data_IF_648879405193
#
_entry.id   IF_648879405193
#
_cell.length_a   1.000
_cell.length_b   1.000
_cell.length_c   1.000
_cell.angle_alpha   90.00
_cell.angle_beta   90.00
_cell.angle_gamma   90.00
#
_symmetry.space_group_name_H-M   'P 1'
#
loop_
_entity.id
_entity.type
_entity.pdbx_description
1 polymer ?
#
# COMPACT_ATOMS: atom_id res chain seq x y z
N UNK A 1 -20.14 -8.76 28.06
CA UNK A 1 -19.07 -7.72 28.28
C UNK A 1 -18.38 -7.48 27.80
N UNK A 2 -17.72 -6.94 26.51
CA UNK A 2 -16.32 -6.58 26.11
C UNK A 2 -15.67 -6.38 26.50
N UNK A 3 -14.14 -7.12 27.29
CA UNK A 3 -13.34 -6.63 28.13
C UNK A 3 -12.61 -5.96 27.50
N UNK A 4 -11.98 -4.77 28.36
CA UNK A 4 -11.15 -3.63 27.67
C UNK A 4 -9.70 -3.98 27.22
N UNK A 5 -9.28 -5.48 27.33
CA UNK A 5 -8.43 -6.32 26.76
C UNK A 5 -8.05 -6.66 25.50
N UNK A 6 -9.11 -6.50 24.57
CA UNK A 6 -9.13 -7.04 23.22
C UNK A 6 -7.98 -6.99 22.47
N UNK A 7 -7.29 -5.83 22.48
CA UNK A 7 -5.91 -6.00 21.77
C UNK A 7 -4.81 -6.32 22.43
N UNK A 8 -5.05 -7.58 23.22
CA UNK A 8 -4.50 -8.75 23.92
C UNK A 8 -4.61 -10.17 23.30
N UNK A 9 -5.80 -10.39 22.18
CA UNK A 9 -6.01 -11.74 21.92
C UNK A 9 -4.92 -11.99 21.03
N UNK A 10 -4.44 -13.65 21.61
CA UNK A 10 -3.60 -13.84 20.73
C UNK A 10 -4.00 -14.00 19.19
N UNK A 11 -4.84 -14.62 19.38
CA UNK A 11 -5.93 -14.90 17.69
C UNK A 11 -5.50 -13.42 16.81
N UNK A 12 -5.69 -12.56 17.52
CA UNK A 12 -5.11 -10.67 16.66
C UNK A 12 -4.06 -10.78 16.26
N UNK A 13 -2.75 -11.44 16.50
CA UNK A 13 -1.56 -11.43 15.84
C UNK A 13 -1.48 -11.52 14.87
N UNK A 14 -2.02 -12.57 14.18
CA UNK A 14 -1.74 -12.66 12.53
C UNK A 14 -2.31 -10.98 11.67
N UNK A 15 -3.44 -11.03 11.94
CA UNK A 15 -3.99 -9.57 11.78
C UNK A 15 -2.93 -8.53 12.05
N UNK A 16 -2.48 -8.39 13.06
CA UNK A 16 -1.76 -7.24 13.60
C UNK A 16 -0.52 -7.20 12.13
N UNK A 17 0.56 -8.21 12.42
CA UNK A 17 1.45 -8.97 11.37
C UNK A 17 1.10 -8.43 10.34
N UNK A 18 -0.03 -8.90 9.55
CA UNK A 18 -0.82 -7.97 7.91
C UNK A 18 -0.86 -6.98 7.98
N UNK A 19 -1.32 -6.13 8.53
CA UNK A 19 -1.74 -4.96 8.99
C UNK A 19 -0.33 -3.83 9.00
N UNK A 20 0.58 -4.63 9.89
CA UNK A 20 1.98 -4.21 9.58
C UNK A 20 3.02 -4.27 8.29
N UNK A 21 2.65 -5.34 7.82
CA UNK A 21 2.87 -5.50 6.54
C UNK A 21 2.40 -4.64 5.49
N UNK A 22 0.95 -4.24 5.17
CA UNK A 22 0.69 -3.50 4.56
C UNK A 22 0.73 -2.09 4.65
N UNK A 23 1.06 -1.26 6.07
CA UNK A 23 1.46 0.06 6.23
C UNK A 23 2.77 -0.11 6.04
N UNK A 24 3.89 -0.69 6.00
CA UNK A 24 5.49 -1.04 5.20
C UNK A 24 5.31 -0.95 3.67
N UNK A 25 4.03 -2.15 2.80
CA UNK A 25 3.87 -1.94 1.83
C UNK A 25 3.41 -0.19 1.32
N UNK A 26 2.83 0.64 2.48
CA UNK A 26 2.27 1.49 1.46
C UNK A 26 3.44 2.31 1.75
N UNK A 27 4.21 2.19 2.74
CA UNK A 27 5.66 2.92 2.81
C UNK A 27 6.73 2.75 1.58
N UNK A 28 6.84 2.35 0.94
CA UNK A 28 7.41 1.48 0.28
C UNK A 28 6.89 1.94 -1.20
N UNK A 29 5.43 1.93 -1.55
CA UNK A 29 4.86 2.58 -2.56
C UNK A 29 5.11 3.80 -2.54
N UNK A 30 5.11 4.22 -1.52
CA UNK A 30 5.51 5.99 -1.51
C UNK A 30 6.93 6.51 -1.70
N UNK A 31 7.94 5.60 -1.02
CA UNK A 31 9.27 5.91 -1.59
C UNK A 31 9.58 5.53 -3.03
N UNK A 32 8.80 4.35 -3.63
CA UNK A 32 9.32 3.99 -5.47
C UNK A 32 8.17 4.71 -5.87
N UNK A 33 6.81 6.10 -5.47
CA UNK A 33 6.56 6.86 -6.34
C UNK A 33 7.42 8.22 -6.31
N UNK A 34 8.15 8.66 -4.88
CA UNK A 34 8.98 9.37 -4.93
C UNK A 34 10.27 9.61 -5.74
N UNK A 35 10.79 8.38 -5.78
CA UNK A 35 12.11 7.80 -6.58
C UNK A 35 11.82 8.12 -8.23
N UNK A 36 10.34 7.10 -8.83
CA UNK A 36 10.00 7.75 -9.69
C UNK A 36 10.29 9.17 -10.82
N UNK A 37 9.74 9.60 -9.35
CA UNK A 37 9.43 11.34 -9.58
C UNK A 37 10.89 12.46 -9.26
N UNK A 38 12.01 11.86 -8.86
CA UNK A 38 12.69 12.19 -8.56
C UNK A 38 14.05 11.92 -10.28
N UNK A 39 13.68 10.82 -10.30
CA UNK A 39 14.14 10.25 -12.09
C UNK A 39 14.58 11.41 -12.83
N UNK A 40 13.80 12.08 -13.33
CA UNK A 40 13.86 13.55 -13.80
C UNK A 40 14.74 14.23 -13.66
N UNK A 41 14.98 14.88 -12.51
CA UNK A 41 15.95 15.31 -11.87
C UNK A 41 17.32 15.21 -11.84
N UNK A 42 17.46 13.90 -11.59
CA UNK A 42 18.95 13.21 -11.16
C UNK A 42 19.29 12.88 -13.29
N UNK A 43 18.40 11.91 -13.63
CA UNK A 43 18.73 12.26 -15.18
C UNK A 43 18.93 13.38 -15.83
N UNK A 44 18.73 14.54 -15.84
CA UNK A 44 19.14 15.88 -16.16
C UNK A 44 20.70 16.66 -15.41
N UNK A 45 20.79 15.69 -14.27
CA UNK A 45 22.38 16.13 -13.62
C UNK A 45 23.34 14.98 -14.30
N UNK A 46 22.78 13.71 -14.81
CA UNK A 46 23.87 12.90 -15.48
C UNK A 46 23.74 13.25 -16.38
N UNK A 47 22.98 13.79 -17.37
CA UNK A 47 22.90 14.04 -18.79
C UNK A 47 23.66 15.50 -19.60
N UNK A 48 23.88 16.48 -17.94
CA UNK A 48 24.99 17.54 -18.17
C UNK A 48 26.70 16.87 -17.17
N UNK A 49 26.27 16.14 -16.25
CA UNK A 49 27.48 15.51 -16.38
C UNK A 49 28.29 14.61 -17.63
N UNK A 50 27.68 13.61 -18.27
CA UNK A 50 27.56 12.74 -19.35
C UNK A 50 27.84 13.49 -20.39
N UNK A 51 27.50 14.60 -20.77
CA UNK A 51 27.66 15.58 -21.53
C UNK A 51 29.39 16.56 -21.81
N UNK A 52 30.23 16.21 -20.31
CA UNK A 52 31.58 16.89 -19.74
C UNK A 52 32.24 15.47 -20.20
N UNK A 53 32.51 14.25 -20.48
CA UNK A 53 32.64 12.92 -21.57
C UNK A 53 32.62 12.77 -22.91
N UNK A 54 32.80 13.35 -23.73
CA UNK A 54 32.20 13.38 -25.20
C UNK A 54 32.45 11.79 -25.61
N UNK A 55 31.43 11.37 -26.69
CA UNK A 55 31.44 10.27 -27.47
C UNK A 55 30.69 8.59 -27.12
N UNK A 56 30.26 8.73 -26.60
CA UNK A 56 29.34 7.46 -26.48
C UNK A 56 27.74 7.75 -26.17
N UNK A 57 26.87 7.61 -27.49
CA UNK A 57 25.03 8.26 -27.20
C UNK A 57 24.61 6.02 -26.62
N UNK A 58 24.48 6.59 -25.50
CA UNK A 58 23.95 5.63 -24.53
C UNK A 58 22.10 5.67 -24.63
N UNK A 59 21.68 5.85 -26.33
CA UNK A 59 20.65 5.45 -26.45
C UNK A 59 19.32 4.24 -26.32
N UNK A 60 19.36 3.68 -25.52
CA UNK A 60 19.11 2.23 -25.44
C UNK A 60 18.99 1.71 -23.86
N UNK A 61 19.51 2.63 -22.58
CA UNK A 61 19.13 1.90 -21.27
C UNK A 61 18.19 2.80 -20.61
N UNK A 62 18.28 3.82 -21.03
CA UNK A 62 16.85 4.83 -20.06
C UNK A 62 15.54 4.78 -20.07
N UNK A 63 15.59 4.03 -21.37
CA UNK A 63 13.55 3.62 -21.22
C UNK A 63 13.44 2.38 -20.55
N UNK A 64 14.45 1.43 -20.37
CA UNK A 64 14.40 0.25 -19.61
C UNK A 64 14.38 0.65 -18.14
N UNK A 65 14.67 1.37 -17.51
CA UNK A 65 14.68 1.68 -16.07
C UNK A 65 13.71 2.49 -15.83
N UNK A 66 13.28 3.67 -16.70
CA UNK A 66 11.68 3.93 -16.41
C UNK A 66 10.69 2.97 -16.41
N UNK A 67 10.84 1.89 -17.18
CA UNK A 67 9.61 0.65 -17.05
C UNK A 67 9.95 0.11 -16.13
N UNK A 68 11.57 -0.39 -15.42
CA UNK A 68 11.43 -1.11 -14.82
C UNK A 68 10.58 -0.56 -13.22
N UNK A 69 10.71 0.55 -13.10
CA UNK A 69 10.69 1.58 -11.70
C UNK A 69 8.71 1.65 -11.70
N UNK A 70 7.96 1.89 -13.01
CA UNK A 70 6.77 1.58 -13.29
C UNK A 70 6.21 0.24 -13.08
N UNK A 71 7.17 -1.02 -12.94
CA UNK A 71 6.76 -2.11 -13.15
C UNK A 71 6.60 -2.87 -11.69
N UNK A 72 7.55 -2.42 -10.78
CA UNK A 72 7.42 -2.39 -9.49
C UNK A 72 6.86 -1.23 -8.72
N UNK A 73 6.05 -0.46 -9.24
CA UNK A 73 4.85 0.58 -8.90
C UNK A 73 4.14 -0.19 -8.95
N UNK A 74 3.66 -1.08 -9.51
CA UNK A 74 2.51 -1.93 -10.30
C UNK A 74 2.45 -3.22 -9.00
N UNK A 75 3.78 -3.95 -9.18
CA UNK A 75 3.89 -4.80 -8.69
C UNK A 75 3.70 -4.67 -6.84
N UNK A 76 3.69 -3.54 -6.37
CA UNK A 76 3.76 -3.01 -4.82
C UNK A 76 2.10 -2.46 -5.30
N UNK A 77 1.65 -2.07 -5.66
CA UNK A 77 -0.20 -2.13 -5.95
C UNK A 77 -0.65 -3.18 -5.78
N UNK A 78 -0.32 -4.26 -6.91
CA UNK A 78 -1.14 -5.42 -6.87
C UNK A 78 -1.00 -6.09 -5.10
N UNK A 79 0.42 -6.46 -5.06
CA UNK A 79 0.58 -7.00 -3.31
C UNK A 79 -0.36 -6.31 -2.29
N UNK A 80 -0.72 -4.83 -2.20
CA UNK A 80 -1.12 -3.81 -1.55
C UNK A 80 -2.74 -4.33 -1.69
N UNK A 81 -3.14 -4.20 -2.63
CA UNK A 81 -4.45 -5.14 -3.33
C UNK A 81 -4.88 -6.98 -2.78
N UNK A 82 -3.80 -7.17 -2.72
CA UNK A 82 -3.47 -8.82 -1.93
C UNK A 82 -3.53 -8.31 -0.43
N UNK A 83 -2.89 -8.27 0.53
CA UNK A 83 -2.83 -7.58 2.04
C UNK A 83 -3.88 -7.06 2.04
N UNK A 84 -4.70 -6.33 1.44
CA UNK A 84 -5.83 -5.64 1.81
C UNK A 84 -7.31 -6.59 2.14
N UNK A 85 -7.55 -7.28 0.73
CA UNK A 85 -8.29 -8.40 0.92
C UNK A 85 -8.06 -9.80 1.95
N UNK A 86 -6.92 -9.64 1.98
CA UNK A 86 -6.59 -10.74 2.89
C UNK A 86 -7.03 -10.09 4.72
N UNK A 87 -6.14 -9.30 4.94
CA UNK A 87 -7.02 -8.35 6.64
C UNK A 87 -8.26 -7.96 6.35
N UNK A 88 -9.03 -7.58 5.02
CA UNK A 88 -10.36 -7.40 5.56
C UNK A 88 -10.94 -9.41 5.65
N UNK A 89 -10.33 -10.29 5.10
CA UNK A 89 -10.99 -11.55 5.58
C UNK A 89 -10.55 -12.04 6.41
N UNK A 90 -9.56 -11.71 7.31
CA UNK A 90 -8.99 -11.73 9.10
C UNK A 90 -10.10 -10.97 9.70
N UNK A 91 -10.90 -9.54 9.35
CA UNK A 91 -12.00 -9.12 10.63
C UNK A 91 -12.91 -9.89 11.08
N UNK A 92 -13.13 -10.08 12.28
CA UNK A 92 -13.94 -10.81 12.94
C UNK A 92 -15.24 -10.26 12.90
N UNK A 93 -15.02 -8.64 12.77
CA UNK A 93 -16.20 -7.87 12.34
C UNK A 93 -16.36 -6.82 11.05
N UNK A 94 -17.46 -6.97 10.85
CA UNK A 94 -17.53 -5.57 9.21
C UNK A 94 -18.25 -4.36 9.73
N UNK A 95 -18.28 -3.42 9.31
CA UNK A 95 -18.44 -2.09 9.47
C UNK A 95 -18.37 -1.68 11.08
N UNK A 96 -17.35 -2.19 11.76
CA UNK A 96 -16.74 -1.62 12.97
C UNK A 96 -14.93 -1.77 12.71
N UNK A 97 -14.82 -0.35 13.97
CA UNK A 97 -12.96 -0.95 14.38
C UNK A 97 -12.84 -2.25 15.47
N UNK A 98 -12.06 -2.90 14.96
CA UNK A 98 -11.15 -3.57 15.84
C UNK A 98 -10.13 -2.97 16.53
N UNK A 99 -10.22 -2.99 17.67
CA UNK A 99 -8.19 -2.85 18.09
C UNK A 99 -7.43 -3.85 17.80
N UNK A 100 -5.99 -2.99 17.71
CA UNK A 100 -4.94 -3.32 17.37
C UNK A 100 -3.59 -3.31 18.02
N UNK A 101 -2.65 -3.72 18.04
CA UNK A 101 -1.53 -3.22 18.73
C UNK A 101 -0.37 -3.16 17.22
N UNK A 102 -0.44 -1.76 17.05
CA UNK A 102 0.73 -1.72 16.20
C UNK A 102 2.08 -1.45 16.20
N UNK A 103 2.47 -1.06 17.84
CA UNK A 103 3.46 -1.04 18.52
C UNK A 103 3.89 0.64 18.11
N UNK A 104 2.96 1.84 17.82
CA UNK A 104 3.39 3.29 17.75
C UNK A 104 2.07 3.39 19.27
N UNK A 105 1.62 3.05 19.29
CA UNK A 105 -0.14 3.77 20.23
C UNK A 105 -1.58 2.95 19.89
N UNK A 106 -2.41 3.19 20.32
CA UNK A 106 -4.00 2.56 20.21
C UNK A 106 -4.12 2.46 18.90
N UNK A 107 -3.87 1.82 17.88
CA UNK A 107 -4.43 1.66 16.29
C UNK A 107 -5.25 0.79 16.47
N UNK A 108 -6.00 0.97 15.21
CA UNK A 108 -7.56 0.33 14.84
C UNK A 108 -7.61 0.51 13.79
N UNK A 109 -8.18 -1.06 13.11
CA UNK A 109 -8.83 -1.36 12.01
C UNK A 109 -10.04 -1.87 11.61
N UNK A 110 -10.58 -1.70 10.71
CA UNK A 110 -11.80 -1.66 10.26
C UNK A 110 -12.07 -2.00 9.12
N UNK A 111 -13.16 -2.85 8.48
CA UNK A 111 -13.31 -2.86 7.19
C UNK A 111 -15.16 -2.46 6.89
N UNK A 112 -15.13 -0.90 6.12
CA UNK A 112 -16.71 -0.66 5.79
C UNK A 112 -17.51 -1.05 4.74
N UNK A 113 -18.04 -1.00 4.38
CA UNK A 113 -18.98 -1.18 3.31
C UNK A 113 -19.49 -0.04 2.61
N UNK A 114 -18.84 -0.08 1.58
CA UNK A 114 -18.89 1.43 0.32
C UNK A 114 -20.24 1.18 -0.57
N UNK A 115 -21.37 1.44 0.32
CA UNK A 115 -22.84 1.93 -0.72
C UNK A 115 -22.36 2.88 -1.66
N UNK A 116 -21.80 1.98 -3.16
CA UNK A 116 -22.08 3.02 -4.38
C UNK A 116 -22.79 3.83 -5.08
N UNK A 117 -23.62 4.29 -4.31
CA UNK A 117 -24.67 5.46 -5.08
C UNK A 117 -25.79 4.02 -5.39
N UNK A 118 -27.05 4.76 -5.65
CA UNK A 118 -28.45 4.49 -5.99
C UNK A 118 -28.67 3.81 -7.23
N UNK A 119 -27.85 3.34 -8.24
CA UNK A 119 -27.90 3.09 -9.41
C UNK A 119 -27.08 1.46 -10.12
N UNK A 120 -27.26 0.82 -8.68
CA UNK A 120 -26.95 -0.77 -8.99
C UNK A 120 -28.14 -1.46 -8.51
N UNK A 121 -29.24 -1.96 -8.82
CA UNK A 121 -29.73 -2.97 -8.59
C UNK A 121 -29.39 -4.28 -9.05
N UNK A 122 -28.61 -4.54 -8.53
CA UNK A 122 -27.84 -5.87 -9.42
C UNK A 122 -27.20 -6.54 -8.70
N UNK A 123 -27.37 -7.14 -7.47
CA UNK A 123 -26.08 -8.47 -7.31
C UNK A 123 -24.60 -7.76 -7.35
N UNK A 124 -23.99 -6.46 -6.94
CA UNK A 124 -23.17 -6.30 -6.75
C UNK A 124 -22.82 -6.44 -5.19
N UNK A 125 -21.63 -7.69 -5.11
CA UNK A 125 -20.93 -7.88 -3.83
C UNK A 125 -20.68 -6.68 -2.64
N UNK A 126 -20.89 -6.76 -1.63
CA UNK A 126 -20.62 -5.10 -0.50
C UNK A 126 -19.11 -4.78 -0.74
N UNK A 127 -18.42 -4.30 -1.52
CA UNK A 127 -17.17 -3.85 -1.61
C UNK A 127 -16.89 -3.07 -0.11
N UNK A 128 -16.05 -3.50 0.25
CA UNK A 128 -15.51 -3.47 1.63
C UNK A 128 -14.08 -2.71 1.32
N UNK A 129 -13.82 -1.59 2.31
CA UNK A 129 -12.84 -0.57 1.90
C UNK A 129 -12.26 -0.84 3.35
N UNK A 130 -10.75 -0.81 3.75
CA UNK A 130 -10.04 -1.00 5.05
C UNK A 130 -9.86 0.17 5.55
N UNK A 131 -9.84 0.79 6.75
CA UNK A 131 -9.60 1.74 7.16
C UNK A 131 -9.00 1.30 8.28
N UNK A 132 -7.69 2.32 8.53
CA UNK A 132 -6.79 1.89 9.44
C UNK A 132 -6.53 3.59 10.30
N UNK A 133 -6.55 3.32 11.72
CA UNK A 133 -6.49 4.52 12.29
C UNK A 133 -5.15 4.13 13.51
N UNK A 134 -3.85 5.25 13.22
CA UNK A 134 -2.83 4.95 14.02
C UNK A 134 -2.58 5.91 14.39
#
# INVERSE_FOLDING_TARGET
>A
MASNLDYLDPTLIPLEEKVKAYLEAEEDLRKATVEAKSLPGTAATEAQANAAFEHRPATGSFDQHADEVEQRIQNLRDDLALLRREIIGMLPTRNEFVKVNLGYGPSRVGAFAVEHGPADHGSREPHYELRIVH
#
